data_IF_531657890706
#
_entry.id   IF_531657890706
#
_cell.length_a   1.000
_cell.length_b   1.000
_cell.length_c   1.000
_cell.angle_alpha   90.00
_cell.angle_beta   90.00
_cell.angle_gamma   90.00
#
_symmetry.space_group_name_H-M   'P 1'
#
loop_
_entity.id
_entity.type
_entity.pdbx_description
1 polymer ?
#
# COMPACT_ATOMS: atom_id res chain seq x y z
N UNK A 1 12.77 -19.01 7.27
CA UNK A 1 13.33 -18.69 6.60
C UNK A 1 12.70 -16.46 6.02
N UNK A 2 12.19 -16.51 7.13
CA UNK A 2 10.97 -14.89 6.67
C UNK A 2 11.63 -13.71 7.26
N UNK A 3 12.52 -13.81 7.77
CA UNK A 3 13.13 -12.15 8.57
C UNK A 3 14.25 -11.84 7.94
N UNK A 4 14.66 -12.76 6.68
CA UNK A 4 16.25 -11.72 6.62
C UNK A 4 15.89 -11.11 5.25
N UNK A 5 14.81 -10.78 4.58
CA UNK A 5 13.95 -10.50 3.56
C UNK A 5 13.83 -9.00 3.64
N UNK A 6 13.15 -8.63 5.26
CA UNK A 6 12.57 -7.37 5.57
C UNK A 6 13.56 -6.58 6.17
N UNK A 7 14.18 -7.10 7.09
CA UNK A 7 15.16 -6.67 7.59
C UNK A 7 16.33 -5.32 6.76
N UNK A 8 16.06 -5.78 5.54
CA UNK A 8 17.67 -4.97 4.82
C UNK A 8 17.15 -3.57 4.00
N UNK A 9 16.02 -3.30 3.61
CA UNK A 9 15.26 -2.51 3.38
C UNK A 9 15.33 -1.59 4.12
N UNK A 10 14.79 -2.26 5.38
CA UNK A 10 14.07 -0.93 6.81
C UNK A 10 15.61 -0.16 7.30
N UNK A 11 16.77 -1.20 7.29
CA UNK A 11 17.45 -0.27 7.35
C UNK A 11 18.49 0.73 6.66
N UNK A 12 18.73 0.51 5.76
CA UNK A 12 18.27 1.14 4.33
C UNK A 12 17.54 2.42 4.48
N UNK A 13 16.18 2.16 4.81
CA UNK A 13 15.22 3.43 4.82
C UNK A 13 15.72 4.44 5.84
N UNK A 14 15.94 3.26 7.04
CA UNK A 14 16.33 4.26 8.42
C UNK A 14 17.38 5.23 8.32
N UNK A 15 18.42 4.72 7.71
CA UNK A 15 19.75 5.23 7.35
C UNK A 15 19.38 7.11 6.46
N UNK A 16 18.24 6.89 5.28
CA UNK A 16 18.12 7.83 4.21
C UNK A 16 17.34 8.90 5.19
N UNK A 17 16.23 8.32 6.02
CA UNK A 17 15.54 9.07 6.50
C UNK A 17 16.59 10.03 7.82
N UNK A 18 17.46 9.66 8.21
CA UNK A 18 17.84 9.94 9.43
C UNK A 18 19.12 11.21 8.51
N UNK A 19 19.26 11.22 7.21
CA UNK A 19 20.48 11.59 6.72
C UNK A 19 19.35 13.03 6.00
N UNK A 20 18.35 12.85 5.77
CA UNK A 20 17.53 13.82 4.89
C UNK A 20 16.80 14.96 6.37
N UNK A 21 16.40 14.51 7.62
CA UNK A 21 16.37 15.07 8.76
C UNK A 21 17.39 15.87 8.99
N UNK A 22 19.01 15.45 8.89
CA UNK A 22 19.92 16.26 9.51
C UNK A 22 20.35 17.38 7.92
N UNK A 23 19.84 16.86 6.94
CA UNK A 23 19.60 18.05 5.79
C UNK A 23 18.42 19.40 6.28
N UNK A 24 17.85 18.81 6.62
CA UNK A 24 15.92 19.92 6.81
C UNK A 24 16.40 20.65 8.23
N UNK A 25 17.57 20.00 8.82
CA UNK A 25 17.62 20.66 10.46
C UNK A 25 18.76 21.45 10.01
N UNK A 26 20.21 21.25 9.25
CA UNK A 26 20.96 22.49 8.62
C UNK A 26 20.33 23.28 7.92
N UNK A 27 19.53 22.94 6.79
CA UNK A 27 18.86 23.88 5.81
C UNK A 27 18.35 25.26 6.89
N UNK A 28 17.27 24.58 8.15
CA UNK A 28 16.43 25.48 8.95
C UNK A 28 17.26 26.46 9.78
N UNK A 29 18.75 25.82 9.75
CA UNK A 29 19.13 26.87 10.88
C UNK A 29 20.27 27.83 10.04
N UNK A 30 20.22 27.65 8.72
CA UNK A 30 21.18 28.44 8.22
C UNK A 30 19.90 29.55 7.04
N UNK A 31 18.72 29.01 7.38
CA UNK A 31 17.39 29.96 6.78
C UNK A 31 17.29 30.89 8.30
N UNK A 32 17.11 30.28 9.17
CA UNK A 32 17.07 30.97 10.56
C UNK A 32 17.71 32.42 10.53
N UNK A 33 19.10 31.94 10.38
CA UNK A 33 20.39 33.07 10.65
C UNK A 33 20.08 34.09 9.51
N UNK A 34 19.60 33.82 8.57
CA UNK A 34 20.19 35.07 7.61
C UNK A 34 18.49 35.86 6.98
N UNK A 35 16.96 35.51 7.55
CA UNK A 35 16.03 36.05 7.51
C UNK A 35 15.27 36.38 8.42
N UNK A 36 15.91 36.38 9.94
CA UNK A 36 14.79 36.60 11.07
C UNK A 36 13.86 35.78 11.59
N UNK A 37 13.11 36.07 12.69
CA UNK A 37 11.70 34.78 13.30
C UNK A 37 10.73 34.85 12.58
N UNK A 38 10.46 36.28 11.70
CA UNK A 38 9.04 36.22 11.49
C UNK A 38 8.54 35.79 10.02
N UNK A 39 9.60 35.25 8.72
CA UNK A 39 9.44 34.38 8.13
C UNK A 39 9.83 33.28 8.42
N UNK A 40 10.79 32.31 9.59
CA UNK A 40 10.72 30.94 10.05
C UNK A 40 9.17 30.31 10.29
N UNK A 41 8.16 31.11 11.23
CA UNK A 41 7.31 30.15 11.45
C UNK A 41 6.36 29.79 10.58
N UNK A 42 5.92 30.82 9.16
CA UNK A 42 5.62 30.45 7.99
C UNK A 42 5.44 29.41 7.32
N UNK A 43 6.97 29.63 6.95
CA UNK A 43 7.69 28.56 5.66
C UNK A 43 7.72 27.27 7.05
N UNK A 44 8.10 26.99 8.08
CA UNK A 44 8.03 25.62 8.87
C UNK A 44 6.50 24.86 9.02
N UNK A 45 5.36 26.01 8.93
CA UNK A 45 4.11 25.74 9.28
C UNK A 45 4.09 25.00 7.50
N UNK A 46 4.58 25.61 6.73
CA UNK A 46 4.01 24.87 4.86
C UNK A 46 4.92 23.65 4.78
N UNK A 47 5.88 23.52 5.60
CA UNK A 47 7.06 22.23 5.36
C UNK A 47 6.04 20.82 6.43
N UNK A 48 5.56 21.41 7.64
CA UNK A 48 4.98 20.64 8.04
C UNK A 48 3.80 20.19 7.39
N UNK A 49 2.63 20.89 6.78
CA UNK A 49 1.78 20.48 6.25
C UNK A 49 1.85 19.18 4.84
N UNK A 50 3.14 19.54 4.64
CA UNK A 50 3.66 19.16 3.17
C UNK A 50 3.60 17.40 3.44
N UNK A 51 4.59 17.76 5.06
CA UNK A 51 4.96 16.27 5.32
C UNK A 51 3.64 15.62 5.48
N UNK A 52 2.61 16.21 6.52
CA UNK A 52 1.55 15.74 6.86
C UNK A 52 0.98 14.88 5.49
N UNK A 53 0.70 15.88 4.00
CA UNK A 53 -0.14 15.69 3.29
C UNK A 53 0.19 14.40 2.62
N UNK A 54 1.95 14.21 2.68
CA UNK A 54 2.61 12.80 1.77
C UNK A 54 2.18 11.85 2.58
N UNK A 55 2.53 12.21 3.94
CA UNK A 55 1.81 10.63 4.65
C UNK A 55 0.99 10.25 4.12
N UNK A 56 -0.18 11.02 3.97
CA UNK A 56 -1.43 10.68 3.78
C UNK A 56 -1.46 9.89 2.40
N UNK A 57 -1.46 10.39 1.34
CA UNK A 57 -0.53 9.89 0.26
C UNK A 57 -0.30 8.34 0.21
N UNK A 58 0.57 8.41 1.09
CA UNK A 58 1.63 6.66 1.03
C UNK A 58 0.72 5.78 2.01
N UNK A 59 0.23 6.35 2.83
CA UNK A 59 -1.07 5.44 3.91
C UNK A 59 -2.31 4.93 3.03
N UNK A 60 -2.15 6.08 1.60
CA UNK A 60 -3.78 5.54 1.05
C UNK A 60 -3.74 4.43 0.22
N UNK A 61 -2.04 4.58 -0.18
CA UNK A 61 -2.13 3.24 -0.97
C UNK A 61 -2.53 1.81 -0.80
N UNK A 62 -2.97 1.21 -1.19
CA UNK A 62 -3.45 -0.05 -1.49
C UNK A 62 -2.38 -1.05 -0.92
N UNK A 63 -1.81 -1.06 -0.67
CA UNK A 63 -0.78 -1.86 -0.19
C UNK A 63 -1.10 -3.81 -0.37
N UNK A 64 -1.04 -4.09 -1.51
CA UNK A 64 -0.77 -5.47 -1.68
C UNK A 64 -0.05 -6.49 -1.35
N UNK A 65 -0.38 -7.48 -1.03
CA UNK A 65 1.33 -8.45 -0.35
C UNK A 65 1.28 -9.51 -1.77
N UNK A 66 2.18 -9.92 -1.61
CA UNK A 66 3.01 -10.40 -2.85
C UNK A 66 1.78 -12.01 -2.87
N UNK A 67 1.43 -12.41 -1.84
CA UNK A 67 0.58 -14.30 -1.58
C UNK A 67 -0.77 -13.53 -1.85
N UNK A 68 -1.25 -12.12 -2.12
CA UNK A 68 -2.85 -11.78 -2.49
C UNK A 68 -2.41 -12.05 -4.35
N UNK A 69 -1.23 -11.11 -4.53
CA UNK A 69 -1.36 -11.23 -6.26
C UNK A 69 -1.27 -12.79 -6.57
N UNK A 70 -0.27 -13.63 -5.95
CA UNK A 70 -0.29 -14.89 -6.33
C UNK A 70 -1.67 -15.85 -6.34
N UNK A 71 -2.12 -15.47 -5.36
CA UNK A 71 -3.71 -15.94 -5.69
C UNK A 71 -4.53 -15.31 -6.73
N UNK A 72 -4.63 -14.01 -7.01
CA UNK A 72 -5.34 -13.64 -7.96
C UNK A 72 -4.81 -14.05 -9.45
N UNK A 73 -3.77 -14.43 -9.20
CA UNK A 73 -3.10 -14.82 -10.65
C UNK A 73 -3.79 -16.84 -11.12
N UNK A 74 -3.76 -17.18 -10.01
CA UNK A 74 -4.50 -18.48 -9.95
C UNK A 74 -6.04 -18.28 -9.85
N UNK A 75 -6.70 -17.54 -9.42
CA UNK A 75 -8.15 -17.37 -9.38
C UNK A 75 -8.85 -16.76 -11.39
N UNK A 76 -7.51 -15.82 -11.69
CA UNK A 76 -7.94 -15.60 -12.97
C UNK A 76 -7.89 -16.51 -13.61
N UNK A 77 -6.93 -17.69 -14.10
CA UNK A 77 -7.14 -19.01 -14.75
C UNK A 77 -8.37 -19.87 -14.33
N UNK A 78 -9.15 -19.63 -13.35
CA UNK A 78 -10.39 -20.23 -13.14
C UNK A 78 -11.41 -19.67 -13.96
N UNK A 79 -12.48 -21.04 -14.25
CA UNK A 79 -13.51 -20.28 -15.12
C UNK A 79 -14.82 -19.81 -13.93
N UNK A 80 -15.49 -18.61 -13.59
CA UNK A 80 -16.34 -18.27 -13.00
C UNK A 80 -17.51 -18.94 -13.43
N UNK A 81 -18.33 -19.52 -12.64
CA UNK A 81 -19.44 -20.10 -12.54
C UNK A 81 -21.48 -19.55 -12.43
N UNK A 82 -20.94 -18.80 -11.08
CA UNK A 82 -22.11 -18.21 -10.36
C UNK A 82 -21.34 -16.96 -9.64
N UNK A 83 -21.51 -15.55 -10.02
CA UNK A 83 -21.71 -14.63 -9.52
C UNK A 83 -22.34 -14.14 -8.16
N UNK A 84 -21.76 -13.53 -7.32
CA UNK A 84 -22.49 -13.00 -6.00
C UNK A 84 -23.90 -14.15 -5.63
N UNK A 85 -23.39 -15.14 -5.57
CA UNK A 85 -24.41 -16.50 -4.76
C UNK A 85 -24.46 -16.04 -3.48
N UNK A 86 -25.58 -16.57 -2.96
CA UNK A 86 -26.36 -15.94 -2.07
C UNK A 86 -26.06 -17.22 -0.97
N UNK A 87 -25.16 -16.64 0.22
CA UNK A 87 -24.74 -17.44 1.04
C UNK A 87 -25.23 -18.02 2.47
N UNK A 88 -26.63 -16.92 2.57
CA UNK A 88 -27.18 -17.17 3.86
C UNK A 88 -27.10 -15.29 4.22
N UNK A 89 -28.43 -15.15 5.42
CA UNK A 89 -28.42 -13.54 5.72
C UNK A 89 -27.60 -13.16 6.62
N UNK A 90 -26.32 -14.00 7.19
CA UNK A 90 -25.32 -13.38 7.85
C UNK A 90 -24.32 -13.75 7.17
N UNK A 91 -23.81 -13.94 6.51
CA UNK A 91 -22.47 -14.31 5.69
C UNK A 91 -22.68 -13.41 4.39
N UNK A 92 -21.79 -12.95 3.86
CA UNK A 92 -21.20 -12.29 2.87
C UNK A 92 -21.45 -13.17 1.37
N UNK A 93 -22.40 -12.44 0.27
CA UNK A 93 -22.27 -13.66 -0.84
C UNK A 93 -20.84 -14.09 -1.05
N UNK A 94 -21.08 -14.88 -2.25
CA UNK A 94 -19.57 -16.09 -2.30
C UNK A 94 -19.44 -15.87 -4.06
N UNK A 95 -18.61 -15.87 -4.73
CA UNK A 95 -18.05 -16.05 -5.95
C UNK A 95 -18.47 -17.40 -6.08
N UNK A 96 -18.77 -18.41 -6.54
CA UNK A 96 -18.49 -19.45 -7.24
C UNK A 96 -17.45 -19.93 -8.53
N UNK A 97 -16.76 -20.49 -8.51
CA UNK A 97 -15.74 -20.47 -9.50
C UNK A 97 -15.30 -22.23 -9.61
N UNK A 98 -14.91 -22.46 -10.65
CA UNK A 98 -14.37 -23.74 -11.23
C UNK A 98 -12.88 -23.59 -11.64
N UNK A 99 -12.22 -24.16 -10.51
CA UNK A 99 -10.62 -24.23 -11.23
C UNK A 99 -10.17 -25.62 -10.87
N UNK A 100 -9.58 -25.79 -12.55
CA UNK A 100 -9.50 -27.51 -12.57
C UNK A 100 -10.54 -28.64 -12.40
N UNK A 101 -12.03 -28.46 -11.94
CA UNK A 101 -12.55 -29.28 -11.70
C UNK A 101 -12.95 -29.55 -10.53
N UNK A 102 -12.67 -28.79 -9.45
CA UNK A 102 -12.59 -28.58 -8.34
C UNK A 102 -13.79 -26.88 -8.47
N UNK A 103 -15.15 -26.78 -7.61
CA UNK A 103 -15.87 -25.61 -7.10
C UNK A 103 -15.27 -25.59 -6.43
N UNK A 104 -14.71 -24.29 -6.18
CA UNK A 104 -15.19 -23.51 -4.73
C UNK A 104 -15.20 -22.14 -4.72
N UNK A 105 -15.98 -21.98 -3.36
CA UNK A 105 -16.95 -20.61 -2.81
C UNK A 105 -15.85 -19.72 -2.45
N UNK A 106 -15.48 -18.64 -2.82
CA UNK A 106 -15.01 -17.15 -2.48
C UNK A 106 -15.80 -16.29 -2.08
N UNK A 107 -15.27 -15.62 -1.05
CA UNK A 107 -16.52 -14.22 -0.63
C UNK A 107 -16.23 -13.23 -1.62
N UNK A 108 -17.57 -12.50 -2.14
CA UNK A 108 -17.19 -11.77 -3.00
C UNK A 108 -16.18 -10.58 -3.04
N UNK A 109 -15.55 -9.91 -1.37
CA UNK A 109 -14.89 -8.89 -1.09
C UNK A 109 -13.43 -9.25 -1.43
N UNK A 110 -13.47 -10.58 -1.32
CA UNK A 110 -11.92 -11.56 -0.94
C UNK A 110 -11.78 -11.73 -3.20
N UNK A 111 -12.79 -12.31 -3.08
CA UNK A 111 -12.31 -12.21 -4.62
C UNK A 111 -11.61 -10.71 -5.26
N UNK A 112 -12.46 -9.85 -5.45
CA UNK A 112 -12.49 -8.65 -5.54
C UNK A 112 -11.19 -7.98 -5.40
N UNK A 113 -10.42 -8.13 -3.52
CA UNK A 113 -9.31 -7.46 -3.64
C UNK A 113 -8.17 -8.97 -4.35
N UNK A 114 -8.14 -10.22 -4.73
CA UNK A 114 -7.10 -10.91 -5.23
C UNK A 114 -7.08 -10.10 -6.60
N UNK A 115 -8.04 -10.06 -7.54
CA UNK A 115 -7.62 -10.02 -8.89
C UNK A 115 -7.49 -8.13 -9.20
N UNK A 116 -7.82 -7.67 -8.55
CA UNK A 116 -7.42 -6.44 -8.14
C UNK A 116 -5.95 -6.32 -8.20
N UNK A 117 -5.66 -6.95 -6.92
CA UNK A 117 -4.04 -6.98 -6.88
C UNK A 117 -3.28 -7.65 -7.73
N UNK A 118 -4.08 -8.67 -8.23
CA UNK A 118 -2.86 -8.83 -9.68
C UNK A 118 -3.19 -8.08 -11.03
N UNK A 119 -4.25 -7.46 -11.25
CA UNK A 119 -4.24 -6.47 -12.22
C UNK A 119 -3.39 -4.99 -12.49
N UNK A 120 -3.53 -5.03 -10.85
CA UNK A 120 -2.62 -3.59 -10.43
C UNK A 120 -1.18 -3.86 -10.65
N UNK A 121 -0.84 -4.95 -10.14
CA UNK A 121 0.88 -5.36 -10.46
C UNK A 121 0.48 -5.74 -12.46
N UNK A 122 0.16 -6.47 -12.71
CA UNK A 122 0.08 -6.75 -14.69
C UNK A 122 0.21 -5.18 -15.05
N UNK A 123 -1.04 -4.08 -14.90
CA UNK A 123 -0.90 -2.59 -15.51
C UNK A 123 0.62 -1.95 -15.55
N UNK A 124 1.56 -2.47 -14.50
CA UNK A 124 2.78 -1.58 -14.00
C UNK A 124 3.75 -1.95 -14.61
N UNK A 125 3.59 -3.18 -15.66
CA UNK A 125 4.75 -4.07 -16.39
C UNK A 125 4.67 -3.68 -17.56
#
# INVERSE_FOLDING_TARGET
MIYAGVLKPFVGAISVGFLISLIIVIWLMWRYRKWGKDRFLTESLVILVVFIASLITVFLLPTYNDEDVKYGEKLSSCRMIEENAYNGSFNENVNKINCDGVITNIPVSTYQKMIYAYQEKNKGG
#
